data_IF_827573581324
#
_entry.id   IF_827573581324
#
_cell.length_a   1.000
_cell.length_b   1.000
_cell.length_c   1.000
_cell.angle_alpha   90.00
_cell.angle_beta   90.00
_cell.angle_gamma   90.00
#
_symmetry.space_group_name_H-M   'P 1'
#
loop_
_entity.id
_entity.type
_entity.pdbx_description
1 polymer ?
#
# COMPACT_ATOMS: atom_id res chain seq x y z
N UNK A 1 4.41 -3.44 0.38
CA UNK A 1 4.09 -2.22 0.98
C UNK A 1 4.99 -2.90 1.97
N UNK A 2 6.10 -2.10 2.45
CA UNK A 2 6.90 -2.68 3.56
C UNK A 2 7.08 -1.43 4.72
N UNK A 3 7.10 -1.53 5.81
CA UNK A 3 7.47 -0.76 7.09
C UNK A 3 8.36 -0.93 7.67
N UNK A 4 9.69 -0.24 8.15
CA UNK A 4 10.62 -0.14 9.11
C UNK A 4 10.15 0.46 10.34
N UNK A 5 10.31 -0.08 11.24
CA UNK A 5 10.51 0.78 12.81
C UNK A 5 11.55 0.77 13.32
N UNK A 6 12.48 1.95 13.64
CA UNK A 6 13.51 2.05 14.45
C UNK A 6 13.54 2.61 15.66
N UNK A 7 13.51 1.81 16.76
CA UNK A 7 13.08 2.53 18.38
C UNK A 7 14.94 3.04 18.47
N UNK A 8 14.45 4.12 19.52
CA UNK A 8 15.54 4.76 19.87
C UNK A 8 16.35 5.59 18.73
N UNK A 9 15.96 6.06 17.92
CA UNK A 9 16.13 6.51 16.48
C UNK A 9 17.45 7.17 16.74
N UNK A 10 17.27 8.60 17.71
CA UNK A 10 17.96 9.42 18.21
C UNK A 10 19.93 8.92 18.35
N UNK A 11 20.03 7.21 19.05
CA UNK A 11 20.61 6.84 19.33
C UNK A 11 21.54 5.72 18.16
N UNK A 12 20.99 5.92 17.10
CA UNK A 12 20.92 4.58 16.06
C UNK A 12 20.36 4.26 15.11
N UNK A 13 20.15 3.62 14.54
CA UNK A 13 19.18 2.41 13.23
C UNK A 13 19.10 1.11 13.53
N UNK A 14 20.09 0.60 14.68
CA UNK A 14 20.15 -0.99 15.02
C UNK A 14 19.14 -1.49 15.32
N UNK A 15 17.95 -0.76 16.12
CA UNK A 15 17.32 -1.38 16.56
C UNK A 15 15.75 -1.36 15.88
N UNK A 16 15.59 -2.59 15.21
CA UNK A 16 14.88 -2.24 14.14
C UNK A 16 14.13 -3.31 14.15
N UNK A 17 12.69 -3.10 13.47
CA UNK A 17 11.55 -3.94 13.28
C UNK A 17 10.79 -3.86 12.06
N UNK A 18 10.90 -4.79 11.13
CA UNK A 18 10.40 -4.70 9.16
C UNK A 18 9.24 -5.48 9.46
N UNK A 19 8.28 -4.92 8.63
CA UNK A 19 6.63 -5.17 8.22
C UNK A 19 6.31 -5.24 6.76
N UNK A 20 6.14 -6.88 6.46
CA UNK A 20 5.36 -6.35 5.11
C UNK A 20 3.78 -6.73 5.52
N UNK A 21 3.95 -5.10 5.00
CA UNK A 21 2.01 -4.79 5.35
C UNK A 21 1.01 -5.39 4.63
N UNK A 22 1.31 -5.57 3.23
CA UNK A 22 0.35 -5.75 2.15
C UNK A 22 0.84 -5.89 0.69
N UNK A 23 0.73 -6.90 -0.25
CA UNK A 23 1.52 -7.17 -1.33
C UNK A 23 -0.24 -7.12 -2.07
N UNK A 24 -0.37 -5.55 -3.10
CA UNK A 24 -1.27 -5.15 -3.76
C UNK A 24 -0.85 -5.86 -5.32
N UNK A 25 -2.47 -6.47 -5.94
CA UNK A 25 -2.22 -6.59 -7.12
C UNK A 25 -3.38 -6.01 -7.63
N UNK A 26 -3.19 -5.92 -8.81
CA UNK A 26 -4.52 -5.48 -9.80
C UNK A 26 -4.55 -5.83 -11.12
N UNK A 27 -5.56 -5.66 -11.72
CA UNK A 27 -5.95 -5.96 -13.05
C UNK A 27 -7.33 -5.13 -13.63
N UNK A 28 -6.95 -4.20 -14.44
CA UNK A 28 -8.08 -3.31 -14.37
C UNK A 28 -8.17 -2.43 -12.93
N UNK A 29 -10.05 -2.60 -13.03
CA UNK A 29 -10.29 -1.96 -11.74
C UNK A 29 -10.35 -3.15 -10.25
N UNK A 30 -9.93 -4.06 -10.43
CA UNK A 30 -9.98 -5.32 -9.99
C UNK A 30 -8.45 -5.32 -8.80
N UNK A 31 -8.92 -5.73 -7.80
CA UNK A 31 -7.89 -5.80 -6.72
C UNK A 31 -7.43 -6.73 -5.88
N UNK A 32 -6.76 -7.51 -5.64
CA UNK A 32 -6.58 -8.45 -5.25
C UNK A 32 -4.98 -8.06 -3.99
N UNK A 33 -5.45 -8.01 -2.51
CA UNK A 33 -4.72 -7.73 -1.38
C UNK A 33 -3.97 -8.87 -1.00
N UNK A 34 -2.97 -9.54 -0.88
CA UNK A 34 -2.63 -10.33 0.06
C UNK A 34 -1.85 -9.87 1.31
N UNK A 35 -2.45 -9.84 3.09
CA UNK A 35 -2.05 -9.86 3.69
C UNK A 35 -0.70 -10.76 4.52
N UNK A 36 0.51 -10.57 4.46
CA UNK A 36 1.84 -10.89 4.91
C UNK A 36 1.17 -11.37 6.48
N UNK A 37 1.53 -12.84 6.64
CA UNK A 37 2.24 -12.66 8.74
C UNK A 37 3.06 -11.93 8.84
N UNK A 38 3.00 -11.18 9.97
CA UNK A 38 3.76 -10.13 10.51
C UNK A 38 5.03 -11.01 11.02
N UNK A 39 4.97 -12.15 11.42
CA UNK A 39 6.26 -12.95 11.79
C UNK A 39 6.89 -14.08 10.38
N UNK A 40 6.07 -14.46 9.86
CA UNK A 40 6.19 -15.33 8.61
C UNK A 40 6.00 -14.66 6.93
N UNK A 41 6.62 -13.00 6.60
CA UNK A 41 6.22 -12.76 5.60
C UNK A 41 6.22 -13.73 4.30
N UNK A 42 6.09 -14.79 4.09
CA UNK A 42 6.36 -15.51 3.31
C UNK A 42 4.66 -16.23 2.93
N UNK A 43 4.44 -16.77 4.35
CA UNK A 43 2.51 -16.72 4.19
C UNK A 43 2.29 -15.90 4.63
N UNK A 44 0.34 -15.30 3.75
CA UNK A 44 -0.42 -14.86 3.46
C UNK A 44 -1.68 -15.06 4.86
N UNK A 45 -1.75 -14.18 5.56
CA UNK A 45 -2.78 -14.36 6.59
C UNK A 45 -4.34 -14.30 6.14
N UNK A 46 -3.92 -13.30 5.28
CA UNK A 46 -5.86 -12.48 5.15
C UNK A 46 -5.44 -12.50 2.76
N UNK A 47 -6.35 -12.49 2.46
CA UNK A 47 -6.84 -11.96 1.09
C UNK A 47 -7.83 -11.25 1.26
N UNK A 48 -7.79 -10.23 0.10
CA UNK A 48 -8.69 -9.59 0.03
C UNK A 48 -9.27 -9.26 -1.18
N UNK A 49 -10.63 -9.77 -1.86
CA UNK A 49 -10.65 -9.21 -3.25
C UNK A 49 -11.47 -7.28 -2.71
N UNK A 50 -10.70 -6.84 -3.74
CA UNK A 50 -11.04 -5.17 -3.33
C UNK A 50 -11.48 -4.68 -5.10
N UNK A 51 -13.02 -4.28 -4.61
CA UNK A 51 -13.75 -3.32 -5.66
C UNK A 51 -14.22 -2.12 -5.32
N UNK A 52 -14.00 -0.81 -5.95
CA UNK A 52 -14.44 0.62 -5.71
C UNK A 52 -13.74 0.40 -3.87
N UNK A 53 -14.82 1.11 -3.50
CA UNK A 53 -15.20 1.50 -1.94
C UNK A 53 -15.84 0.36 -1.16
N UNK A 54 -15.91 -1.15 -1.78
CA UNK A 54 -15.86 -2.31 -0.93
C UNK A 54 -14.91 -3.19 -1.25
N UNK A 55 -14.85 -4.62 -0.13
CA UNK A 55 -13.75 -5.03 -0.20
C UNK A 55 -14.73 -6.96 0.65
N UNK A 56 -13.87 -7.79 0.13
CA UNK A 56 -14.37 -9.10 -0.07
C UNK A 56 -13.49 -9.83 0.64
N UNK A 57 -13.34 -10.62 2.19
CA UNK A 57 -12.16 -11.73 2.63
C UNK A 57 -12.59 -12.97 2.00
N UNK A 58 -11.70 -13.04 1.34
CA UNK A 58 -11.53 -14.47 0.71
C UNK A 58 -10.50 -15.49 1.64
N UNK A 59 -10.38 -16.98 1.93
CA UNK A 59 -9.92 -17.52 1.88
C UNK A 59 -8.52 -17.93 1.40
N UNK A 60 -7.00 -17.42 1.91
CA UNK A 60 -5.73 -17.22 1.24
C UNK A 60 -5.32 -18.59 0.45
N UNK A 61 -5.64 -19.66 1.10
CA UNK A 61 -5.88 -21.36 0.69
C UNK A 61 -6.60 -21.85 -0.48
N UNK A 62 -7.40 -20.65 -0.92
CA UNK A 62 -8.47 -21.39 -1.53
C UNK A 62 -8.88 -20.24 -3.36
N UNK A 63 -7.60 -21.36 -4.51
CA UNK A 63 -7.36 -20.29 -5.47
C UNK A 63 -8.85 -20.84 -6.51
N UNK A 64 -9.72 -21.10 -5.96
CA UNK A 64 -10.52 -21.65 -6.65
C UNK A 64 -11.84 -20.95 -7.04
N UNK A 65 -11.65 -19.82 -6.21
CA UNK A 65 -13.13 -18.87 -5.79
C UNK A 65 -13.50 -17.95 -7.06
N UNK A 66 -14.85 -18.15 -7.21
CA UNK A 66 -15.38 -17.28 -8.92
C UNK A 66 -16.06 -16.10 -7.75
N UNK A 67 -15.04 -15.01 -8.57
CA UNK A 67 -15.34 -13.76 -7.60
C UNK A 67 -16.62 -13.21 -7.81
N UNK A 68 -17.17 -13.35 -9.26
CA UNK A 68 -18.50 -13.21 -9.62
C UNK A 68 -19.59 -13.48 -8.57
N UNK A 69 -20.03 -14.77 -8.45
CA UNK A 69 -21.04 -15.69 -7.36
C UNK A 69 -20.07 -14.91 -6.06
N UNK A 70 -19.25 -14.81 -5.73
CA UNK A 70 -19.11 -14.39 -4.12
C UNK A 70 -19.35 -13.43 -4.03
N UNK A 71 -19.76 -12.54 -4.85
CA UNK A 71 -20.33 -10.86 -4.74
C UNK A 71 -21.69 -10.97 -4.86
N UNK A 72 -22.30 -12.12 -5.01
CA UNK A 72 -23.62 -12.29 -4.94
C UNK A 72 -23.81 -13.18 -3.95
N UNK A 73 -23.47 -13.93 -2.69
CA UNK A 73 -23.37 -14.84 -2.08
C UNK A 73 -22.68 -14.09 -0.90
N UNK A 74 -21.79 -13.50 -0.63
CA UNK A 74 -21.11 -12.50 0.51
C UNK A 74 -21.26 -11.05 0.74
N UNK A 75 -21.62 -10.88 2.07
CA UNK A 75 -22.02 -9.68 1.85
C UNK A 75 -20.73 -8.22 1.77
N UNK A 76 -20.95 -7.61 1.05
CA UNK A 76 -19.43 -6.75 1.07
C UNK A 76 -19.26 -5.86 2.07
N UNK A 77 -17.84 -6.08 2.29
CA UNK A 77 -17.69 -4.53 3.80
C UNK A 77 -17.05 -3.40 3.20
N UNK A 78 -16.90 -2.53 3.49
CA UNK A 78 -16.70 -0.80 3.32
C UNK A 78 -15.16 -1.29 3.87
N UNK A 79 -14.60 -0.81 2.50
CA UNK A 79 -13.18 -0.70 2.68
C UNK A 79 -12.64 0.34 3.69
N UNK A 80 -13.16 1.23 4.03
CA UNK A 80 -13.21 2.75 5.15
C UNK A 80 -12.83 1.87 6.54
N UNK A 81 -13.92 0.45 6.83
CA UNK A 81 -13.50 -0.33 7.78
C UNK A 81 -12.34 -1.37 8.37
N UNK A 82 -11.34 -1.42 6.93
CA UNK A 82 -10.57 -2.77 7.50
C UNK A 82 -9.50 -2.12 7.78
N UNK A 83 -9.14 -3.21 9.00
CA UNK A 83 -8.37 -3.25 9.87
C UNK A 83 -7.04 -3.64 9.64
N UNK A 84 -6.78 -4.51 9.12
CA UNK A 84 -5.65 -5.07 8.59
C UNK A 84 -5.32 -4.88 7.51
N UNK A 85 -3.86 -5.31 6.77
CA UNK A 85 -3.13 -4.74 5.40
C UNK A 85 -3.33 -3.21 5.36
N UNK A 86 -2.84 -2.98 4.32
CA UNK A 86 -3.45 -1.74 3.76
C UNK A 86 -4.46 -1.06 4.35
N UNK A 87 -4.43 -0.16 4.79
CA UNK A 87 -5.61 0.50 5.47
C UNK A 87 -6.04 1.96 4.58
N UNK A 88 -7.28 2.13 4.03
CA UNK A 88 -8.11 3.24 3.28
C UNK A 88 -8.00 4.37 4.06
N UNK A 89 -7.77 5.59 3.65
CA UNK A 89 -8.27 6.65 4.59
C UNK A 89 -8.46 7.71 3.20
N UNK A 90 -9.32 8.64 3.84
CA UNK A 90 -9.77 9.49 2.97
C UNK A 90 -9.46 10.81 3.60
N UNK A 91 -8.27 11.08 4.81
CA UNK A 91 -7.65 12.11 5.11
C UNK A 91 -6.86 12.36 4.56
N UNK A 92 -6.09 13.56 4.38
CA UNK A 92 -5.41 14.18 4.07
C UNK A 92 -3.79 14.20 5.02
N UNK A 93 -2.56 15.18 4.14
CA UNK A 93 -1.51 14.63 5.22
C UNK A 93 -1.56 15.55 6.58
N UNK A 94 -1.39 15.61 7.93
CA UNK A 94 -1.55 16.65 8.65
C UNK A 94 -0.51 17.66 8.50
N UNK A 95 -0.82 19.02 8.81
CA UNK A 95 -0.36 19.76 8.50
C UNK A 95 0.66 20.57 6.90
N UNK A 96 0.00 19.51 6.04
CA UNK A 96 0.19 19.88 4.78
C UNK A 96 0.72 20.94 3.95
N UNK A 97 -0.26 22.28 4.64
CA UNK A 97 0.04 23.64 4.01
C UNK A 97 1.14 24.02 4.44
N UNK A 98 1.87 23.67 5.20
CA UNK A 98 2.99 23.83 6.28
C UNK A 98 4.06 23.12 5.40
N UNK A 99 4.57 22.48 4.39
CA UNK A 99 5.30 21.47 3.70
C UNK A 99 6.50 22.80 3.18
N UNK A 100 7.53 22.16 3.20
CA UNK A 100 9.00 22.48 2.65
C UNK A 100 9.27 21.66 1.74
N UNK A 101 9.26 22.11 0.67
CA UNK A 101 10.19 21.69 -0.57
C UNK A 101 11.69 21.91 -0.76
N UNK A 102 11.72 20.68 -0.67
CA UNK A 102 13.24 20.03 -0.96
C UNK A 102 13.95 19.93 -2.02
N UNK A 103 15.25 19.71 -2.31
CA UNK A 103 16.05 19.71 -3.42
C UNK A 103 16.09 18.13 -3.72
N UNK A 104 15.57 17.75 -5.35
CA UNK A 104 15.48 16.20 -5.98
C UNK A 104 16.72 15.46 -5.33
N UNK A 105 16.24 14.16 -5.23
CA UNK A 105 17.67 13.58 -4.71
C UNK A 105 17.40 12.14 -5.83
N UNK A 106 18.32 11.54 -5.41
CA UNK A 106 18.43 10.19 -6.49
C UNK A 106 18.02 9.08 -5.27
N UNK A 107 17.69 8.14 -5.29
CA UNK A 107 16.95 7.05 -4.72
C UNK A 107 16.90 5.17 -5.21
N UNK A 108 17.59 4.52 -5.01
CA UNK A 108 17.35 3.27 -5.45
C UNK A 108 17.23 3.87 -7.01
N UNK A 109 18.07 3.83 -7.21
CA UNK A 109 18.43 4.79 -9.27
C UNK A 109 16.99 5.20 -9.92
N UNK A 110 16.06 5.76 -8.97
CA UNK A 110 14.98 6.72 -8.92
C UNK A 110 15.15 7.81 -8.61
N UNK A 111 14.61 9.07 -9.62
CA UNK A 111 15.01 10.51 -9.30
C UNK A 111 13.82 10.99 -8.43
N UNK A 112 13.62 11.30 -7.36
CA UNK A 112 12.37 12.17 -6.43
C UNK A 112 12.45 13.02 -6.16
N UNK A 113 11.35 13.90 -6.30
CA UNK A 113 10.60 14.96 -5.73
C UNK A 113 10.68 15.20 -4.60
N UNK A 114 11.07 15.90 -3.51
CA UNK A 114 10.76 15.88 -1.94
C UNK A 114 10.13 17.14 -1.33
N UNK A 115 8.98 16.81 -0.24
CA UNK A 115 9.05 17.97 0.66
C UNK A 115 8.83 16.83 2.48
N UNK A 116 9.00 18.16 3.18
CA UNK A 116 8.92 17.74 4.35
C UNK A 116 7.85 18.59 5.21
N UNK A 117 7.51 18.11 6.11
CA UNK A 117 6.37 18.51 7.81
C UNK A 117 7.30 18.79 8.66
N UNK A 118 7.51 19.88 9.19
CA UNK A 118 8.45 19.34 10.43
C UNK A 118 7.21 20.22 11.42
N UNK A 119 6.99 19.48 12.62
CA UNK A 119 6.43 19.96 13.67
C UNK A 119 7.44 20.18 14.85
N UNK A 120 6.58 20.82 16.20
CA UNK A 120 7.65 19.67 17.23
C UNK A 120 7.36 18.45 18.04
N UNK A 121 6.53 17.83 17.13
CA UNK A 121 6.57 16.67 17.87
C UNK A 121 7.19 15.80 16.75
N UNK A 122 6.68 15.78 15.51
CA UNK A 122 7.01 15.28 14.71
C UNK A 122 7.73 15.48 13.75
N UNK A 123 9.12 14.95 12.76
CA UNK A 123 9.38 15.13 11.08
C UNK A 123 8.66 14.31 9.92
N UNK A 124 8.80 14.41 9.01
CA UNK A 124 8.22 13.62 8.37
C UNK A 124 8.40 14.23 6.90
N UNK A 125 9.13 13.28 6.05
CA UNK A 125 9.55 13.64 4.52
C UNK A 125 8.93 12.49 3.76
N UNK A 126 8.10 13.51 2.77
CA UNK A 126 7.66 12.11 1.40
C UNK A 126 8.50 12.06 0.34
N UNK A 127 8.61 10.98 -0.28
CA UNK A 127 9.39 11.43 -1.50
C UNK A 127 8.22 10.63 -2.82
N UNK A 128 8.12 11.52 -3.50
CA UNK A 128 7.17 11.33 -5.00
C UNK A 128 7.97 10.86 -6.02
N UNK A 129 7.97 9.85 -6.67
CA UNK A 129 8.17 9.09 -7.67
C UNK A 129 7.85 10.31 -8.97
N UNK A 130 8.11 10.91 -9.82
CA UNK A 130 7.79 11.56 -11.07
C UNK A 130 7.33 9.88 -12.42
N UNK A 131 6.10 10.27 -12.48
CA UNK A 131 5.72 8.94 -13.48
C UNK A 131 4.40 8.79 -13.89
N UNK A 132 4.06 8.69 -14.97
CA UNK A 132 2.65 8.88 -15.50
C UNK A 132 1.81 7.44 -15.47
N UNK A 133 2.50 6.25 -14.86
CA UNK A 133 1.43 5.45 -14.17
C UNK A 133 0.27 5.38 -13.12
N UNK A 134 -0.44 5.78 -13.48
CA UNK A 134 -1.72 5.54 -12.41
C UNK A 134 -1.87 4.59 -11.87
N UNK A 135 -2.31 3.86 -10.74
CA UNK A 135 -2.33 3.45 -9.70
C UNK A 135 -3.72 3.05 -9.25
N UNK A 136 -4.03 2.23 -9.11
CA UNK A 136 -5.68 2.26 -8.64
C UNK A 136 -6.07 2.50 -7.46
N UNK A 137 -5.07 3.08 -6.14
CA UNK A 137 -4.70 3.33 -5.51
C UNK A 137 -3.72 4.32 -5.68
N UNK A 138 -3.84 4.89 -4.30
CA UNK A 138 -2.72 6.36 -3.89
C UNK A 138 -2.48 6.64 -2.19
N UNK A 139 -1.23 6.43 -1.99
CA UNK A 139 -1.33 6.91 -0.43
C UNK A 139 -1.86 8.29 0.04
N UNK A 140 -1.46 9.03 -0.70
CA UNK A 140 -1.75 10.22 -0.68
C UNK A 140 -2.20 11.63 -1.63
N UNK A 141 -3.54 10.99 -2.01
CA UNK A 141 -4.22 11.53 -3.48
C UNK A 141 -3.92 12.95 -3.73
N UNK A 142 -3.86 13.80 -3.39
CA UNK A 142 -3.49 15.22 -2.95
C UNK A 142 -2.01 15.41 -3.22
N UNK A 143 -1.50 14.92 -2.46
CA UNK A 143 0.14 14.98 -2.36
C UNK A 143 0.80 14.52 -3.87
N UNK A 144 -0.01 13.43 -4.60
CA UNK A 144 0.87 13.16 -5.60
C UNK A 144 -0.06 13.91 -6.67
N UNK A 145 -1.40 14.45 -6.79
CA UNK A 145 -1.58 15.74 -7.89
C UNK A 145 -0.59 16.59 -7.77
N UNK A 146 -0.36 17.11 -6.44
CA UNK A 146 0.58 18.11 -6.35
C UNK A 146 1.93 18.59 -7.19
N UNK A 147 2.71 17.29 -7.16
CA UNK A 147 3.47 17.32 -7.09
C UNK A 147 3.93 16.29 -8.73
N UNK A 148 2.69 15.63 -9.33
CA UNK A 148 3.27 14.99 -10.44
C UNK A 148 3.65 14.21 -10.40
N UNK A 149 3.22 13.17 -9.67
CA UNK A 149 4.06 11.27 -9.57
C UNK A 149 2.90 10.95 -8.36
N UNK A 150 3.85 9.70 -8.25
CA UNK A 150 3.24 8.65 -6.94
C UNK A 150 4.21 8.74 -6.11
N UNK A 151 3.88 8.90 -4.67
CA UNK A 151 4.10 8.84 -3.45
C UNK A 151 4.67 7.17 -3.45
N UNK A 152 5.86 7.16 -3.02
CA UNK A 152 6.83 6.15 -2.94
C UNK A 152 6.85 5.93 -1.73
N UNK A 153 7.49 6.94 -0.92
CA UNK A 153 8.40 6.66 0.29
C UNK A 153 8.16 7.60 1.09
N UNK A 154 7.93 7.57 2.21
CA UNK A 154 7.09 8.34 3.50
C UNK A 154 8.25 8.13 4.75
N UNK A 155 9.11 8.55 5.24
CA UNK A 155 10.04 8.64 6.48
C UNK A 155 9.64 9.45 7.52
N UNK A 156 8.74 9.02 8.61
CA UNK A 156 8.45 9.97 9.82
C UNK A 156 9.70 9.22 10.63
N UNK A 157 9.36 10.53 11.86
CA UNK A 157 10.09 10.86 13.04
C UNK A 157 9.30 11.29 14.29
N UNK A 158 9.28 10.02 15.17
CA UNK A 158 8.41 10.97 16.10
C UNK A 158 9.19 11.46 17.62
N UNK A 159 9.26 12.88 17.87
CA UNK A 159 10.18 12.99 18.39
C UNK A 159 9.96 12.93 19.92
N UNK A 160 9.26 12.30 19.95
CA UNK A 160 8.69 12.17 21.58
C UNK A 160 8.83 10.57 21.83
N UNK A 161 8.87 9.93 21.33
CA UNK A 161 8.68 8.39 21.52
C UNK A 161 10.24 7.98 21.04
N UNK A 162 10.58 8.73 20.58
CA UNK A 162 11.88 8.74 20.05
C UNK A 162 11.87 7.55 18.40
N UNK A 163 11.11 7.48 17.67
CA UNK A 163 10.59 6.23 17.01
C UNK A 163 10.86 6.93 15.28
N UNK A 164 11.13 6.28 14.70
CA UNK A 164 11.78 6.47 13.56
C UNK A 164 11.08 5.29 12.80
N UNK A 165 10.10 5.75 11.62
CA UNK A 165 9.32 5.15 10.68
C UNK A 165 9.39 5.19 9.05
N UNK A 166 9.69 3.88 8.58
CA UNK A 166 9.42 4.26 7.09
C UNK A 166 8.69 3.15 6.39
N UNK A 167 8.30 4.05 5.81
CA UNK A 167 7.08 3.03 4.70
C UNK A 167 7.41 3.56 3.37
N UNK A 168 7.71 2.26 2.57
CA UNK A 168 8.19 2.06 1.18
C UNK A 168 7.39 0.70 0.46
N UNK A 169 6.71 1.95 -0.44
CA UNK A 169 5.64 0.87 -1.82
C UNK A 169 6.84 0.89 -2.57
N UNK A 170 6.81 -0.58 -3.22
CA UNK A 170 7.98 -0.82 -3.90
C UNK A 170 7.44 -1.55 -5.02
N UNK A 171 6.69 -0.63 -6.41
CA UNK A 171 6.22 -1.15 -8.00
C UNK A 171 6.74 -2.54 -8.56
N UNK A 172 6.16 -3.40 -8.29
CA UNK A 172 6.40 -4.74 -9.16
C UNK A 172 6.16 -4.82 -10.53
N UNK A 173 6.36 -5.45 -11.02
CA UNK A 173 6.17 -5.75 -12.92
C UNK A 173 5.04 -6.82 -13.09
N UNK A 174 5.07 -7.91 -11.59
CA UNK A 174 4.54 -9.35 -11.92
C UNK A 174 3.59 -8.85 -10.70
N UNK A 175 2.41 -9.52 -11.04
CA UNK A 175 1.63 -10.20 -9.60
C UNK A 175 2.16 -11.29 -8.82
N UNK A 176 1.82 -11.38 -7.71
CA UNK A 176 1.97 -12.56 -6.88
C UNK A 176 1.55 -13.90 -7.15
N UNK A 177 1.71 -14.79 -7.28
CA UNK A 177 1.79 -16.10 -7.62
C UNK A 177 0.43 -16.14 -7.45
N UNK A 178 -0.62 -16.41 -5.81
CA UNK A 178 -1.57 -16.31 -5.57
C UNK A 178 -2.76 -15.34 -6.28
N UNK A 179 -2.12 -14.44 -6.42
CA UNK A 179 -3.15 -13.41 -7.09
C UNK A 179 -3.64 -13.69 -8.73
N UNK A 180 -2.07 -14.02 -9.08
CA UNK A 180 -2.02 -14.16 -10.88
C UNK A 180 -2.83 -15.77 -11.18
N UNK A 181 -3.02 -16.82 -10.09
CA UNK A 181 -3.75 -17.98 -10.62
C UNK A 181 -5.31 -16.80 -9.78
N UNK A 182 -5.92 -16.52 -9.08
CA UNK A 182 -6.88 -15.70 -8.90
C UNK A 182 -7.45 -14.89 -9.85
N UNK A 183 -6.70 -13.97 -10.73
CA UNK A 183 -7.11 -13.38 -11.47
C UNK A 183 -7.19 -14.40 -13.00
N UNK A 184 -6.04 -15.72 -13.34
CA UNK A 184 -6.49 -16.30 -14.65
C UNK A 184 -7.47 -17.12 -14.54
N UNK A 185 -8.18 -17.63 -13.47
CA UNK A 185 -8.83 -18.78 -12.69
C UNK A 185 -10.39 -17.73 -13.54
N UNK A 186 -10.47 -16.34 -12.84
CA UNK A 186 -11.88 -15.56 -13.20
C UNK A 186 -11.82 -15.20 -14.12
N UNK A 187 -10.94 -14.89 -15.12
CA UNK A 187 -11.17 -14.82 -16.48
C UNK A 187 -10.96 -15.70 -17.98
N UNK A 188 -11.00 -17.06 -16.95
CA UNK A 188 -11.37 -18.56 -17.89
C UNK A 188 -12.68 -18.69 -17.65
N UNK A 189 -13.23 -18.55 -16.42
CA UNK A 189 -14.54 -18.86 -16.07
C UNK A 189 -15.39 -17.26 -16.46
N UNK A 190 -15.44 -16.34 -16.86
CA UNK A 190 -15.59 -14.99 -17.49
C UNK A 190 -16.36 -15.57 -19.13
N UNK A 191 -14.86 -16.31 -19.70
CA UNK A 191 -14.96 -16.47 -20.79
C UNK A 191 -15.82 -17.43 -21.38
N UNK A 192 -15.85 -18.37 -20.68
CA UNK A 192 -16.60 -19.55 -20.93
C UNK A 192 -18.39 -19.50 -20.49
N UNK A 193 -18.67 -18.42 -19.61
CA UNK A 193 -19.92 -17.75 -19.57
C UNK A 193 -20.24 -17.16 -20.91
N UNK A 194 -20.01 -16.87 -21.73
CA UNK A 194 -19.86 -15.20 -22.86
C UNK A 194 -19.88 -16.62 -23.90
N UNK A 195 -19.63 -17.46 -24.08
CA UNK A 195 -19.55 -18.52 -24.82
C UNK A 195 -21.03 -19.18 -25.21
#
# INVERSE_FOLDING_TARGET
>A
MISNIYFDASKGLEKLQSFHLSKINYSGDTIIELVPDFTFPEINQSLHYIKDSIYYSLDPQNNAVILSEMTKTQNPLSIWNKKEGAVFSMEEIPNYQNRRNLSDTILFKKKYKRFEINSPWSYTRFYIYQTDTILPYSLYKHAENDYGGRLERIDSYNKKEDIFVTLQLIPRKSWDDTAKELFEFNHFVKNRKNE
#
